data_IF_071547514664
#
_entry.id   IF_071547514664
#
_cell.length_a   1.000
_cell.length_b   1.000
_cell.length_c   1.000
_cell.angle_alpha   90.00
_cell.angle_beta   90.00
_cell.angle_gamma   90.00
#
_symmetry.space_group_name_H-M   'P 1'
#
loop_
_entity.id
_entity.type
_entity.pdbx_description
1 polymer ?
#
# COMPACT_ATOMS: atom_id res chain seq x y z
N UNK A 1 -20.77 21.99 20.93
CA UNK A 1 -19.89 23.19 21.45
C UNK A 1 -19.25 22.64 22.87
N UNK A 2 -20.61 22.43 23.84
CA UNK A 2 -20.25 22.26 25.16
C UNK A 2 -19.23 20.98 25.50
N UNK A 3 -19.50 19.98 25.14
CA UNK A 3 -18.60 18.81 24.88
C UNK A 3 -16.76 19.47 24.71
N UNK A 4 -17.08 20.05 23.91
CA UNK A 4 -15.46 20.71 23.54
C UNK A 4 -15.32 21.75 24.29
N UNK A 5 -15.89 22.34 25.42
CA UNK A 5 -15.30 23.06 26.22
C UNK A 5 -14.98 22.57 27.40
N UNK A 6 -16.18 21.23 27.68
CA UNK A 6 -15.40 20.30 28.61
C UNK A 6 -13.88 19.79 28.50
N UNK A 7 -14.25 19.46 27.36
CA UNK A 7 -13.02 18.81 27.38
C UNK A 7 -11.28 20.01 27.37
N UNK A 8 -11.77 21.36 27.20
CA UNK A 8 -10.62 22.63 27.61
C UNK A 8 -9.52 22.72 26.05
N UNK A 9 -10.79 22.27 25.20
CA UNK A 9 -9.98 22.59 23.89
C UNK A 9 -9.19 23.58 23.11
N UNK A 10 -8.87 24.65 24.46
CA UNK A 10 -8.10 25.54 24.48
C UNK A 10 -6.86 25.23 24.74
N UNK A 11 -6.32 24.26 25.67
CA UNK A 11 -5.63 23.63 26.28
C UNK A 11 -4.64 22.49 25.71
N UNK A 12 -5.44 22.12 24.65
CA UNK A 12 -5.15 21.24 23.48
C UNK A 12 -4.13 21.35 22.15
N UNK A 13 -2.77 20.64 22.17
CA UNK A 13 -2.16 20.83 20.98
C UNK A 13 -3.05 20.15 19.58
N UNK A 14 -3.74 18.94 20.17
CA UNK A 14 -3.59 18.46 18.60
C UNK A 14 -5.22 17.34 19.10
N UNK A 15 -6.45 17.55 18.02
CA UNK A 15 -7.75 17.31 18.44
C UNK A 15 -7.53 16.42 16.90
N UNK A 16 -8.07 14.88 17.10
CA UNK A 16 -8.06 14.59 16.16
C UNK A 16 -9.94 13.57 16.21
N UNK A 17 -10.13 13.76 14.87
CA UNK A 17 -11.83 13.48 14.78
C UNK A 17 -11.91 12.11 13.75
N UNK A 18 -11.98 11.13 14.54
CA UNK A 18 -12.16 9.82 13.68
C UNK A 18 -13.72 9.07 14.13
N UNK A 19 -14.69 9.64 14.19
CA UNK A 19 -15.93 9.18 14.05
C UNK A 19 -16.42 8.18 12.75
N UNK A 20 -17.79 7.44 12.48
CA UNK A 20 -17.74 7.10 11.31
C UNK A 20 -18.64 7.99 10.24
N UNK A 21 -18.76 8.92 10.46
CA UNK A 21 -19.20 9.85 9.79
C UNK A 21 -18.08 11.12 9.63
N UNK A 22 -17.73 10.95 8.15
CA UNK A 22 -17.19 12.12 7.55
C UNK A 22 -17.65 13.31 7.86
N UNK A 23 -18.54 13.94 7.70
CA UNK A 23 -19.73 14.83 8.07
C UNK A 23 -19.21 15.62 9.71
N UNK A 24 -19.39 14.74 10.81
CA UNK A 24 -19.33 14.83 11.48
C UNK A 24 -17.73 15.28 11.96
N UNK A 25 -16.98 14.49 11.49
CA UNK A 25 -15.52 14.77 11.78
C UNK A 25 -15.16 16.28 10.80
N UNK A 26 -15.70 16.81 9.89
CA UNK A 26 -15.13 17.86 9.44
C UNK A 26 -16.17 19.09 10.32
N UNK A 27 -17.40 18.93 10.60
CA UNK A 27 -17.87 19.90 11.43
C UNK A 27 -16.94 20.15 12.75
N UNK A 28 -16.39 18.61 13.27
CA UNK A 28 -16.12 18.75 14.57
C UNK A 28 -14.81 19.56 14.44
N UNK A 29 -13.64 19.13 13.77
CA UNK A 29 -12.91 19.91 13.46
C UNK A 29 -12.50 21.80 12.99
N UNK A 30 -14.06 22.00 12.41
CA UNK A 30 -14.03 23.58 12.21
C UNK A 30 -14.68 24.09 13.58
N UNK A 31 -15.59 23.41 14.10
CA UNK A 31 -15.63 23.96 15.38
C UNK A 31 -14.69 24.22 16.46
N UNK A 32 -13.41 23.06 16.32
CA UNK A 32 -12.53 22.99 17.29
C UNK A 32 -11.46 24.73 16.68
N UNK A 33 -11.77 24.63 15.57
CA UNK A 33 -10.94 26.13 15.03
C UNK A 33 -11.39 26.91 15.60
N UNK A 34 -12.56 27.14 15.49
CA UNK A 34 -13.59 28.44 15.97
C UNK A 34 -13.05 28.95 17.41
N UNK A 35 -12.70 27.79 18.45
CA UNK A 35 -13.00 27.90 19.72
C UNK A 35 -11.56 28.18 19.97
N UNK A 36 -10.13 27.50 19.47
CA UNK A 36 -9.03 27.74 19.13
C UNK A 36 -8.24 27.22 18.03
N UNK A 37 -8.14 28.27 17.85
CA UNK A 37 -6.95 28.22 16.26
C UNK A 37 -5.63 28.20 16.52
N UNK A 38 -5.42 27.83 17.61
CA UNK A 38 -3.77 27.41 17.72
C UNK A 38 -3.62 25.31 17.48
N UNK A 39 -5.02 25.02 18.24
CA UNK A 39 -5.08 23.48 17.92
C UNK A 39 -5.06 23.35 16.73
N UNK A 40 -4.39 22.04 16.13
CA UNK A 40 -4.07 21.58 15.24
C UNK A 40 -5.06 20.25 14.93
N UNK A 41 -6.07 20.13 14.24
CA UNK A 41 -7.24 19.30 13.68
C UNK A 41 -6.57 18.60 12.89
N UNK A 42 -7.20 16.54 13.07
CA UNK A 42 -6.66 16.67 11.77
C UNK A 42 -8.04 15.39 12.00
N UNK A 43 -8.72 15.13 10.76
CA UNK A 43 -9.86 14.19 10.35
C UNK A 43 -10.06 13.07 9.42
N UNK A 44 -10.48 11.87 9.95
CA UNK A 44 -10.76 11.18 8.96
C UNK A 44 -12.02 11.16 7.83
N UNK A 45 -11.72 11.13 6.60
CA UNK A 45 -12.49 11.41 5.56
C UNK A 45 -11.96 10.26 4.82
N UNK A 46 -13.36 9.40 4.38
CA UNK A 46 -13.23 8.50 3.86
C UNK A 46 -14.35 8.47 2.21
N UNK A 47 -15.05 9.65 2.33
CA UNK A 47 -15.24 9.66 0.60
C UNK A 47 -15.05 10.55 -0.09
N UNK A 48 -14.77 9.70 -1.28
CA UNK A 48 -13.53 10.33 -2.21
C UNK A 48 -14.11 11.74 -2.89
N UNK A 49 -15.25 11.79 -2.53
CA UNK A 49 -15.76 13.21 -3.05
C UNK A 49 -14.80 14.33 -2.34
N UNK A 50 -14.78 14.12 -1.36
CA UNK A 50 -13.98 14.86 -0.41
C UNK A 50 -12.54 15.29 -0.69
N UNK A 51 -11.92 14.33 -1.05
CA UNK A 51 -10.67 13.39 -1.24
C UNK A 51 -9.34 13.86 -2.44
N UNK A 52 -10.80 14.74 -3.48
CA UNK A 52 -9.86 15.24 -5.03
C UNK A 52 -10.83 16.07 -5.55
N UNK A 53 -10.05 16.87 -6.77
CA UNK A 53 -10.74 17.70 -7.38
C UNK A 53 -11.44 18.99 -6.72
N UNK A 54 -12.40 19.48 -6.97
CA UNK A 54 -13.44 20.41 -6.48
C UNK A 54 -13.74 19.92 -5.36
N UNK A 55 -13.81 18.77 -4.34
CA UNK A 55 -13.85 18.62 -2.97
C UNK A 55 -12.65 18.90 -2.06
N UNK A 56 -11.70 19.29 -2.85
CA UNK A 56 -10.51 18.78 -1.97
C UNK A 56 -10.50 20.31 -1.73
N UNK A 57 -10.44 21.40 -2.49
CA UNK A 57 -10.65 22.98 -2.65
C UNK A 57 -11.17 23.58 -0.77
N UNK A 58 -12.35 22.63 -0.74
CA UNK A 58 -13.54 22.89 0.55
C UNK A 58 -11.88 23.05 1.14
N UNK A 59 -11.03 22.35 1.59
CA UNK A 59 -10.27 22.50 2.55
C UNK A 59 -9.23 23.09 2.55
N UNK A 60 -9.08 23.56 1.42
CA UNK A 60 -7.94 24.61 0.68
C UNK A 60 -8.43 26.01 1.10
N UNK A 61 -9.26 26.57 0.76
CA UNK A 61 -10.70 27.47 0.44
C UNK A 61 -10.38 28.33 2.02
N UNK A 62 -10.27 27.79 2.90
CA UNK A 62 -10.69 28.77 4.36
C UNK A 62 -11.47 28.53 5.15
N UNK A 63 -12.97 27.98 4.33
CA UNK A 63 -14.02 27.90 4.80
C UNK A 63 -14.16 26.89 6.02
N UNK A 64 -13.09 25.60 5.48
CA UNK A 64 -13.29 24.03 6.68
C UNK A 64 -11.55 24.27 6.67
N UNK A 65 -11.04 24.70 8.11
CA UNK A 65 -9.82 24.10 8.10
C UNK A 65 -9.62 23.31 9.02
N UNK A 66 -9.04 22.13 7.90
CA UNK A 66 -8.58 20.91 8.33
C UNK A 66 -7.04 20.98 8.14
N UNK A 67 -6.53 20.88 9.27
CA UNK A 67 -4.87 20.61 9.13
C UNK A 67 -4.48 19.18 8.60
N UNK A 68 -5.30 18.15 8.57
CA UNK A 68 -4.75 17.04 8.20
C UNK A 68 -5.66 16.38 7.86
N UNK A 69 -6.04 15.91 6.72
CA UNK A 69 -7.00 14.88 6.12
C UNK A 69 -6.71 13.38 5.92
N UNK A 70 -6.79 12.46 6.76
CA UNK A 70 -6.70 11.01 6.74
C UNK A 70 -7.71 10.08 5.92
N UNK A 71 -6.90 9.66 5.11
CA UNK A 71 -8.21 8.29 4.35
C UNK A 71 -7.06 7.02 4.46
N UNK A 72 -7.55 6.08 5.24
CA UNK A 72 -7.05 5.02 5.43
C UNK A 72 -6.85 4.32 4.29
N UNK A 73 -8.67 4.27 3.53
CA UNK A 73 -8.27 3.38 2.64
C UNK A 73 -7.17 3.98 1.27
N UNK A 74 -7.46 5.38 1.33
CA UNK A 74 -6.41 5.85 0.19
C UNK A 74 -4.88 5.26 0.61
N UNK A 75 -4.62 5.52 1.84
CA UNK A 75 -3.56 5.21 2.75
C UNK A 75 -2.88 3.39 2.16
N UNK A 76 -3.93 2.71 2.49
CA UNK A 76 -3.24 1.54 2.15
C UNK A 76 -3.41 0.87 0.55
N UNK A 77 -4.54 1.88 0.22
CA UNK A 77 -4.05 1.69 -1.37
C UNK A 77 -3.19 1.99 -2.44
N UNK A 78 -2.38 2.81 -1.78
CA UNK A 78 -1.44 3.23 -2.31
C UNK A 78 -0.10 2.72 -1.62
N UNK A 79 -0.27 1.67 -0.19
CA UNK A 79 0.57 1.18 0.21
C UNK A 79 0.82 -0.30 -0.87
N UNK A 80 -0.31 -0.43 -1.13
CA UNK A 80 -0.31 -1.78 -1.42
C UNK A 80 0.04 -1.54 -2.88
N UNK A 81 -0.31 -0.57 -3.52
CA UNK A 81 0.16 -0.35 -5.34
C UNK A 81 1.21 0.16 -5.37
N UNK A 82 2.07 0.46 -4.22
CA UNK A 82 3.63 0.90 -4.38
C UNK A 82 4.12 -0.93 -4.33
N UNK A 83 4.00 -1.72 -3.49
CA UNK A 83 4.66 -3.04 -3.66
C UNK A 83 4.31 -3.48 -5.11
N UNK A 84 3.14 -3.86 -5.28
CA UNK A 84 2.80 -4.36 -6.80
C UNK A 84 3.97 -3.31 -7.74
N UNK A 85 3.90 -2.33 -7.86
CA UNK A 85 4.66 -1.76 -8.64
C UNK A 85 6.57 -1.89 -8.35
N UNK A 86 6.75 -2.59 -7.47
CA UNK A 86 8.08 -2.69 -7.51
C UNK A 86 8.10 -4.28 -6.93
N UNK A 87 7.85 -5.32 -7.59
CA UNK A 87 7.98 -6.54 -7.67
C UNK A 87 8.98 -7.23 -6.46
N UNK A 88 9.19 -8.14 -5.55
CA UNK A 88 10.17 -8.28 -5.22
C UNK A 88 11.22 -7.00 -3.51
N UNK A 89 9.96 -5.90 -3.40
CA UNK A 89 10.16 -5.60 -2.80
C UNK A 89 8.97 -5.44 -1.26
N UNK A 90 9.46 -6.21 -0.14
CA UNK A 90 8.36 -5.83 1.28
C UNK A 90 7.80 -4.98 1.84
N UNK A 91 8.49 -3.90 1.59
CA UNK A 91 8.23 -2.51 1.77
C UNK A 91 9.07 -1.52 1.01
N UNK A 92 7.91 -0.45 0.87
CA UNK A 92 8.27 0.68 0.26
C UNK A 92 7.98 2.26 0.72
N UNK A 93 8.65 2.67 0.87
CA UNK A 93 8.27 4.12 1.70
C UNK A 93 9.20 5.25 0.94
N UNK A 94 8.25 6.42 0.73
CA UNK A 94 8.64 7.73 -0.29
C UNK A 94 9.42 8.78 0.77
N UNK A 95 10.23 9.45 0.31
CA UNK A 95 10.52 10.59 1.27
C UNK A 95 10.88 11.73 0.01
N UNK A 96 10.96 12.66 0.96
CA UNK A 96 11.28 14.29 -0.12
C UNK A 96 10.28 14.60 -0.55
N UNK A 97 9.13 14.50 -0.77
CA UNK A 97 7.71 14.68 -1.73
C UNK A 97 7.94 13.94 -2.91
N UNK A 98 8.36 12.44 -2.50
CA UNK A 98 8.70 11.27 -3.27
C UNK A 98 9.80 11.27 -4.63
N UNK A 99 10.98 12.26 -4.14
CA UNK A 99 12.22 12.19 -5.09
C UNK A 99 13.14 10.84 -4.50
N UNK A 100 13.18 10.61 -3.25
CA UNK A 100 13.70 9.51 -2.56
C UNK A 100 12.63 8.13 -2.43
N UNK A 101 13.00 7.26 -2.18
CA UNK A 101 12.40 5.67 -1.99
C UNK A 101 13.40 4.80 -1.17
N UNK A 102 13.25 4.27 0.07
CA UNK A 102 13.34 3.15 0.47
C UNK A 102 12.69 2.17 0.32
N UNK A 103 13.41 0.92 0.09
CA UNK A 103 12.91 0.02 0.23
C UNK A 103 13.39 -1.10 0.71
N UNK A 104 12.65 -2.28 1.27
CA UNK A 104 13.29 -3.48 1.80
C UNK A 104 13.04 -4.44 1.24
N UNK A 105 14.13 -5.48 0.89
CA UNK A 105 14.15 -6.79 0.27
C UNK A 105 15.17 -7.92 1.08
N UNK A 106 14.08 -9.02 0.59
CA UNK A 106 14.61 -9.80 1.59
C UNK A 106 16.29 -10.78 0.56
N UNK A 107 16.92 -10.49 0.93
CA UNK A 107 18.47 -11.47 0.26
C UNK A 107 17.95 -12.81 0.38
N UNK A 108 17.51 -13.39 -0.92
CA UNK A 108 16.73 -14.96 -1.20
C UNK A 108 18.27 -15.91 -1.71
N UNK A 109 19.48 -14.85 -2.29
CA UNK A 109 20.47 -15.23 -3.47
C UNK A 109 20.61 -14.09 -4.14
N UNK A 110 21.12 -14.16 -4.94
CA UNK A 110 21.23 -13.57 -6.64
C UNK A 110 22.82 -12.74 -6.20
N UNK A 111 22.41 -11.53 -7.04
CA UNK A 111 23.90 -10.53 -7.40
C UNK A 111 24.68 -10.07 -6.27
N UNK A 112 23.30 -9.82 -5.20
CA UNK A 112 24.28 -8.93 -3.71
C UNK A 112 24.50 -10.01 -2.96
N UNK A 113 24.20 -11.10 -2.49
CA UNK A 113 23.94 -12.07 -1.67
C UNK A 113 25.65 -12.90 -1.52
N UNK A 114 26.21 -12.34 -0.64
CA UNK A 114 27.73 -12.75 -0.49
C UNK A 114 28.79 -11.69 -0.31
N UNK A 115 28.38 -10.88 -1.06
CA UNK A 115 29.05 -9.12 -1.52
C UNK A 115 29.14 -8.17 -0.38
N UNK A 116 30.29 -7.33 -0.16
CA UNK A 116 30.54 -6.10 0.55
C UNK A 116 29.43 -5.45 -0.05
N UNK A 117 28.96 -3.86 0.67
CA UNK A 117 28.60 -3.22 0.55
C UNK A 117 28.96 -2.11 -0.32
N UNK A 118 30.50 -2.01 0.07
CA UNK A 118 31.45 -1.12 -1.02
C UNK A 118 31.05 -1.73 -2.28
N UNK A 119 31.33 -3.04 -2.88
CA UNK A 119 30.88 -3.87 -4.25
C UNK A 119 29.84 -3.20 -4.78
N UNK A 120 28.53 -2.67 -4.08
CA UNK A 120 27.44 -2.82 -4.75
C UNK A 120 27.53 -1.52 -6.31
N UNK A 121 28.57 -0.76 -5.84
CA UNK A 121 28.92 0.66 -6.92
C UNK A 121 29.15 -0.59 -8.50
N UNK A 122 29.42 -1.68 -8.29
CA UNK A 122 30.13 -2.65 -9.29
C UNK A 122 28.75 -3.14 -9.67
N UNK A 123 27.99 -3.73 -8.98
CA UNK A 123 27.22 -4.88 -9.05
C UNK A 123 25.70 -3.69 -9.55
N UNK A 124 25.34 -2.49 -9.53
CA UNK A 124 24.55 -1.22 -9.37
C UNK A 124 25.29 -0.50 -10.12
N UNK A 125 25.89 -0.17 -11.42
CA UNK A 125 26.44 0.50 -12.00
C UNK A 125 25.24 2.05 -12.28
N UNK A 126 25.71 3.36 -12.29
CA UNK A 126 24.57 4.30 -12.32
C UNK A 126 23.68 4.17 -12.01
N UNK A 127 23.60 4.03 -10.69
CA UNK A 127 22.90 4.39 -9.40
C UNK A 127 23.26 4.77 -8.68
N UNK A 128 22.89 6.00 -7.92
CA UNK A 128 23.15 5.95 -6.66
C UNK A 128 22.17 5.05 -5.86
N UNK A 129 23.18 4.48 -4.96
CA UNK A 129 22.29 3.49 -3.94
C UNK A 129 22.80 3.35 -2.86
N UNK A 130 22.22 3.30 -1.33
CA UNK A 130 22.56 3.45 -0.08
C UNK A 130 21.79 2.09 0.64
N UNK A 131 23.11 1.16 1.00
CA UNK A 131 22.51 0.14 2.22
C UNK A 131 21.85 1.02 3.34
N UNK A 132 20.67 1.66 3.99
CA UNK A 132 20.78 2.16 4.75
C UNK A 132 20.46 1.64 6.53
N UNK A 133 20.06 -0.31 6.48
CA UNK A 133 20.27 -0.72 7.24
C UNK A 133 19.89 -2.74 6.61
N UNK A 134 20.28 -3.44 7.79
CA UNK A 134 20.35 -4.96 7.64
C UNK A 134 19.61 -5.37 8.75
N UNK A 135 18.36 -6.08 8.17
CA UNK A 135 17.54 -6.65 9.64
C UNK A 135 18.24 -8.09 9.12
N UNK A 136 18.55 -9.02 10.45
CA UNK A 136 19.43 -9.97 10.61
C UNK A 136 18.86 -10.86 11.53
N UNK A 137 18.52 -11.89 11.25
CA UNK A 137 17.47 -12.26 12.54
C UNK A 137 17.20 -11.47 13.79
N UNK A 138 16.24 -10.54 13.62
CA UNK A 138 15.65 -9.77 14.42
C UNK A 138 16.48 -8.62 14.40
N UNK A 139 17.48 -8.66 14.39
CA UNK A 139 18.61 -7.65 14.83
C UNK A 139 19.16 -6.56 13.83
N UNK A 140 18.85 -4.98 14.32
CA UNK A 140 19.14 -4.02 13.31
C UNK A 140 20.10 -3.70 13.36
N UNK A 141 21.03 -3.85 11.85
CA UNK A 141 22.60 -3.94 11.88
C UNK A 141 22.25 -1.95 10.57
N UNK A 142 22.94 -1.25 11.29
CA UNK A 142 23.37 0.13 10.43
C UNK A 142 24.71 -0.08 10.03
N UNK A 143 24.74 -0.81 8.83
CA UNK A 143 25.88 -1.19 8.08
C UNK A 143 26.95 -0.04 7.11
N UNK A 144 28.23 -0.84 7.58
CA UNK A 144 29.38 -0.01 6.79
C UNK A 144 29.62 -0.62 5.25
N UNK A 145 30.83 -0.36 4.30
CA UNK A 145 31.33 -0.80 3.69
C UNK A 145 31.90 -1.95 3.57
N UNK A 146 32.28 -2.64 5.01
CA UNK A 146 33.06 -3.57 4.71
C UNK A 146 32.23 -4.68 5.50
N UNK A 147 30.87 -4.61 5.40
CA UNK A 147 29.43 -5.49 6.19
C UNK A 147 29.34 -6.35 4.91
N UNK A 148 28.62 -7.66 4.64
CA UNK A 148 28.70 -8.59 3.77
C UNK A 148 27.21 -8.99 4.03
N UNK A 149 26.16 -8.44 2.49
CA UNK A 149 24.89 -9.05 2.96
C UNK A 149 24.39 -10.79 2.66
N UNK A 150 24.10 -11.20 3.70
CA UNK A 150 23.90 -12.76 4.00
C UNK A 150 22.56 -12.89 3.15
N UNK A 151 22.36 -14.21 2.89
CA UNK A 151 21.39 -15.01 2.39
C UNK A 151 20.41 -14.89 3.76
N UNK A 152 19.45 -14.50 3.64
CA UNK A 152 18.22 -14.36 4.55
C UNK A 152 18.01 -12.98 5.25
N UNK A 153 18.68 -12.26 5.15
CA UNK A 153 18.98 -10.73 5.42
C UNK A 153 17.73 -10.18 4.97
N UNK A 154 16.95 -9.12 5.79
CA UNK A 154 16.00 -8.20 5.36
C UNK A 154 16.73 -6.73 4.96
N UNK A 155 17.27 -6.54 3.59
CA UNK A 155 18.34 -5.01 3.43
C UNK A 155 17.55 -3.74 3.35
N UNK A 156 17.33 -2.55 3.41
CA UNK A 156 17.18 -1.48 3.62
C UNK A 156 17.78 -0.89 2.38
N UNK A 157 17.49 -0.89 1.47
CA UNK A 157 17.69 0.22 0.24
C UNK A 157 17.54 1.72 0.23
N UNK A 158 17.89 2.84 -0.07
CA UNK A 158 17.64 4.40 -0.29
C UNK A 158 18.26 4.49 -2.06
N UNK A 159 17.57 4.91 -2.98
CA UNK A 159 17.99 5.57 -3.94
C UNK A 159 16.66 6.77 -4.25
N UNK A 160 17.30 7.54 -5.52
CA UNK A 160 16.12 8.20 -6.25
C UNK A 160 14.96 7.38 -6.25
N UNK A 161 13.55 7.92 -6.28
CA UNK A 161 12.33 6.95 -6.59
C UNK A 161 12.52 6.25 -7.90
N UNK A 162 12.72 7.06 -9.12
CA UNK A 162 13.12 6.80 -10.61
C UNK A 162 14.46 5.51 -10.50
N UNK A 163 15.07 5.48 -9.98
CA UNK A 163 15.80 4.24 -10.14
C UNK A 163 15.77 2.75 -9.17
N UNK A 164 14.62 3.16 -8.18
CA UNK A 164 13.94 2.08 -7.60
C UNK A 164 14.18 0.89 -8.49
N UNK A 165 13.26 0.78 -9.32
CA UNK A 165 12.88 -0.65 -10.13
C UNK A 165 13.98 -1.62 -10.67
N UNK A 166 15.11 -0.19 -10.80
CA UNK A 166 16.71 -1.28 -11.28
C UNK A 166 17.37 -1.60 -9.87
N UNK A 167 17.23 -0.92 -9.01
CA UNK A 167 18.03 -1.11 -7.74
C UNK A 167 17.23 -2.54 -7.96
N UNK A 168 16.13 -3.39 -7.65
CA UNK A 168 15.39 -4.18 -7.70
C UNK A 168 15.69 -5.53 -8.53
N UNK A 169 15.21 -4.69 -9.50
CA UNK A 169 15.43 -5.79 -11.08
C UNK A 169 16.82 -6.36 -11.09
N UNK A 170 17.89 -5.73 -10.65
CA UNK A 170 19.46 -5.45 -10.25
C UNK A 170 19.44 -7.22 -9.15
N UNK A 171 18.67 -6.52 -8.14
CA UNK A 171 19.12 -7.43 -7.12
C UNK A 171 18.90 -9.00 -7.46
N UNK A 172 17.13 -9.46 -7.48
CA UNK A 172 16.56 -10.47 -7.92
C UNK A 172 16.83 -10.47 -9.30
N UNK A 173 17.12 -10.55 -10.57
CA UNK A 173 17.07 -11.17 -11.30
C UNK A 173 16.03 -11.14 -12.37
N UNK A 174 14.63 -9.95 -11.72
CA UNK A 174 13.59 -10.17 -11.84
C UNK A 174 13.16 -9.73 -13.46
N UNK A 175 12.98 -10.53 -14.56
CA UNK A 175 12.90 -9.89 -15.74
C UNK A 175 10.96 -9.96 -16.25
N UNK A 176 10.37 -10.52 -15.43
CA UNK A 176 9.02 -10.10 -15.18
C UNK A 176 8.24 -9.58 -14.10
N UNK A 177 7.79 -8.17 -14.15
CA UNK A 177 6.73 -7.99 -13.42
C UNK A 177 5.54 -8.44 -13.66
N UNK A 178 4.26 -8.23 -12.61
CA UNK A 178 3.44 -8.75 -12.95
C UNK A 178 2.54 -8.02 -14.08
N UNK A 179 1.59 -9.17 -13.89
CA UNK A 179 0.71 -8.72 -15.26
C UNK A 179 -0.63 -9.11 -14.86
N UNK A 180 -1.45 -10.11 -14.20
CA UNK A 180 -2.10 -10.62 -13.94
C UNK A 180 -2.42 -10.32 -12.42
N UNK A 181 -3.60 -9.53 -12.08
CA UNK A 181 -3.46 -9.71 -10.63
C UNK A 181 -4.95 -9.85 -10.24
N UNK A 182 -5.45 -11.00 -9.36
CA UNK A 182 -6.60 -11.24 -8.72
C UNK A 182 -6.87 -10.67 -7.28
N UNK A 183 -8.23 -9.96 -7.44
CA UNK A 183 -8.30 -9.60 -5.74
C UNK A 183 -9.10 -9.43 -5.18
N UNK A 184 -9.44 -10.34 -4.20
CA UNK A 184 -10.87 -10.81 -3.43
C UNK A 184 -11.17 -9.66 -2.49
N UNK A 185 -12.37 -9.61 -2.66
CA UNK A 185 -13.45 -8.53 -1.80
C UNK A 185 -13.61 -6.88 -2.90
N UNK A 186 -14.07 -6.41 -3.36
CA UNK A 186 -14.76 -5.66 -4.01
C UNK A 186 -15.16 -4.44 -3.26
N UNK A 187 -14.94 -4.15 -1.73
CA UNK A 187 -15.10 -3.45 -1.18
C UNK A 187 -14.40 -1.84 -1.60
N UNK A 188 -14.29 -0.80 -0.47
CA UNK A 188 -13.60 0.22 -0.87
C UNK A 188 -12.34 0.28 -1.41
N UNK A 189 -11.61 -0.09 -0.46
CA UNK A 189 -10.31 -0.81 -0.79
C UNK A 189 -9.91 -1.46 -2.18
N UNK A 190 -10.69 -2.71 -2.23
CA UNK A 190 -10.63 -3.42 -3.71
C UNK A 190 -10.84 -2.79 -5.01
N UNK A 191 -12.21 -1.65 -4.70
CA UNK A 191 -12.32 -1.02 -5.84
C UNK A 191 -11.73 -0.19 -5.90
N UNK A 192 -10.83 0.73 -5.23
CA UNK A 192 -9.53 1.82 -5.56
C UNK A 192 -8.76 1.18 -5.85
N UNK A 193 -7.70 -0.14 -5.35
CA UNK A 193 -6.72 -0.86 -5.97
C UNK A 193 -7.07 -0.63 -7.40
N UNK A 194 -8.13 -1.77 -7.67
CA UNK A 194 -8.69 -2.08 -9.08
C UNK A 194 -8.44 -0.89 -10.22
N UNK A 195 -9.07 0.41 -9.93
CA UNK A 195 -9.29 1.32 -10.74
C UNK A 195 -7.73 1.84 -10.40
N UNK A 196 -6.98 1.67 -9.76
CA UNK A 196 -5.48 2.46 -10.03
C UNK A 196 -4.61 1.43 -10.50
N UNK A 197 -4.78 0.20 -10.79
CA UNK A 197 -4.16 -0.70 -11.60
C UNK A 197 -4.25 -0.95 -12.94
N UNK A 198 -5.86 -1.10 -13.20
CA UNK A 198 -6.25 -1.42 -14.63
C UNK A 198 -6.41 -1.29 -15.95
N UNK A 199 -5.89 -0.03 -15.64
CA UNK A 199 -5.00 1.01 -16.77
C UNK A 199 -3.48 0.29 -17.37
N UNK A 200 -2.75 -0.60 -16.47
CA UNK A 200 -1.52 -1.01 -16.53
C UNK A 200 -1.50 -2.49 -16.12
N UNK A 201 -2.44 -3.32 -15.54
CA UNK A 201 -2.61 -4.62 -15.07
C UNK A 201 -3.81 -5.35 -15.48
N UNK A 202 -3.93 -6.71 -15.96
CA UNK A 202 -5.13 -7.38 -16.32
C UNK A 202 -6.10 -8.14 -14.74
N UNK A 203 -6.29 -6.89 -13.98
CA UNK A 203 -7.90 -7.24 -12.99
C UNK A 203 -8.65 -8.37 -13.32
N UNK A 204 -8.79 -9.12 -11.91
CA UNK A 204 -10.16 -9.68 -11.80
C UNK A 204 -10.51 -9.15 -10.42
N UNK A 205 -11.58 -9.19 -10.04
CA UNK A 205 -12.31 -8.94 -8.94
C UNK A 205 -13.58 -10.28 -8.47
N UNK A 206 -13.24 -10.79 -6.98
CA UNK A 206 -14.20 -11.88 -6.80
C UNK A 206 -14.92 -11.08 -5.59
N UNK A 207 -16.33 -10.85 -5.65
CA UNK A 207 -17.01 -10.25 -5.05
C UNK A 207 -18.21 -11.07 -4.82
N UNK A 208 -18.78 -11.26 -3.30
CA UNK A 208 -19.32 -11.72 -2.80
C UNK A 208 -20.79 -11.85 -3.04
N UNK A 209 -20.86 -10.31 -3.01
CA UNK A 209 -22.49 -9.69 -3.35
C UNK A 209 -22.21 -8.92 -4.67
N UNK A 210 -23.67 -9.92 -5.10
CA UNK A 210 -24.25 -9.68 -6.57
C UNK A 210 -24.68 -8.02 -6.88
N UNK A 211 -25.18 -7.26 -5.87
CA UNK A 211 -25.65 -5.99 -5.94
C UNK A 211 -24.11 -5.06 -6.15
N UNK A 212 -22.94 -5.56 -5.53
CA UNK A 212 -22.08 -5.21 -5.38
C UNK A 212 -21.27 -4.94 -6.60
N UNK A 213 -21.01 -6.46 -7.00
CA UNK A 213 -20.55 -6.28 -8.48
C UNK A 213 -21.37 -5.71 -9.22
N UNK A 214 -22.51 -5.47 -9.40
CA UNK A 214 -22.68 -4.39 -10.90
C UNK A 214 -22.16 -3.32 -10.36
N UNK A 215 -22.28 -2.37 -9.25
CA UNK A 215 -21.99 -1.40 -8.79
C UNK A 215 -20.18 -1.55 -9.58
N UNK A 216 -19.76 -2.20 -9.20
CA UNK A 216 -18.27 -2.37 -9.57
C UNK A 216 -18.29 -2.54 -11.09
N UNK A 217 -19.04 -3.38 -11.91
CA UNK A 217 -18.89 -3.25 -13.29
C UNK A 217 -19.51 -1.74 -14.24
N UNK A 218 -19.93 -1.07 -13.33
CA UNK A 218 -20.31 0.36 -13.82
C UNK A 218 -19.03 1.32 -13.63
N UNK A 219 -18.77 0.79 -12.21
CA UNK A 219 -17.10 1.99 -12.04
C UNK A 219 -16.21 1.57 -12.79
N UNK A 220 -15.47 0.50 -12.68
CA UNK A 220 -14.53 -0.28 -13.41
C UNK A 220 -14.52 -0.15 -14.95
N UNK A 221 -13.77 -0.27 -15.72
CA UNK A 221 -13.55 -0.08 -17.39
C UNK A 221 -13.17 -1.16 -17.57
N UNK A 222 -11.54 -1.57 -17.12
CA UNK A 222 -11.02 -2.70 -17.32
C UNK A 222 -10.78 -4.23 -16.83
N UNK A 223 -11.26 -3.91 -15.90
CA UNK A 223 -11.44 -4.89 -14.80
C UNK A 223 -12.61 -6.00 -14.63
N UNK A 224 -12.26 -7.32 -14.98
CA UNK A 224 -13.04 -8.51 -14.93
C UNK A 224 -13.77 -8.58 -13.32
N UNK A 225 -15.21 -8.37 -12.97
CA UNK A 225 -15.67 -8.81 -12.02
C UNK A 225 -16.49 -9.97 -12.30
N UNK A 226 -16.02 -10.66 -10.83
CA UNK A 226 -16.64 -12.33 -10.74
C UNK A 226 -17.29 -12.11 -9.21
N UNK A 227 -18.69 -13.00 -9.66
CA UNK A 227 -19.44 -13.08 -8.49
C UNK A 227 -19.49 -14.22 -7.91
N UNK A 228 -18.64 -14.19 -6.76
CA UNK A 228 -18.62 -15.76 -5.66
C UNK A 228 -17.89 -15.25 -4.49
N UNK A 229 -17.44 -16.67 -3.91
CA UNK A 229 -16.44 -16.47 -2.42
C UNK A 229 -15.42 -16.70 -2.88
N UNK A 230 -14.64 -15.67 -2.33
CA UNK A 230 -13.06 -15.76 -2.44
C UNK A 230 -12.37 -17.06 -1.55
N UNK A 231 -13.65 -17.82 -0.89
CA UNK A 231 -12.78 -18.99 0.14
C UNK A 231 -13.11 -20.44 -1.55
N UNK A 232 -13.90 -20.16 -1.84
CA UNK A 232 -14.42 -21.21 -2.39
C UNK A 232 -13.39 -21.07 -3.73
N UNK A 233 -12.59 -22.91 -3.39
CA UNK A 233 -11.16 -23.35 -4.47
C UNK A 233 -11.82 -23.35 -5.76
N UNK A 234 -13.15 -24.33 -5.74
CA UNK A 234 -13.33 -24.44 -6.99
C UNK A 234 -13.25 -23.50 -8.09
N UNK A 235 -14.04 -22.31 -7.65
CA UNK A 235 -13.83 -21.00 -8.08
C UNK A 235 -12.42 -20.38 -8.38
N UNK A 236 -11.22 -20.07 -7.65
CA UNK A 236 -10.79 -19.84 -7.83
C UNK A 236 -9.40 -20.41 -8.74
N UNK A 237 -9.68 -21.87 -9.22
CA UNK A 237 -8.98 -22.98 -10.35
C UNK A 237 -9.92 -22.67 -11.29
N UNK A 238 -11.43 -22.69 -11.58
CA UNK A 238 -12.27 -22.43 -12.76
C UNK A 238 -11.45 -20.71 -13.12
N UNK A 239 -10.95 -19.69 -12.38
CA UNK A 239 -10.62 -19.05 -12.47
C UNK A 239 -9.02 -18.61 -13.07
N UNK A 240 -8.34 -19.62 -13.04
CA UNK A 240 -7.26 -19.94 -13.21
C UNK A 240 -6.19 -19.09 -11.97
N UNK A 241 -6.74 -19.46 -11.39
CA UNK A 241 -5.57 -18.47 -9.98
C UNK A 241 -4.05 -19.17 -10.24
N UNK A 242 -3.62 -20.26 -10.62
CA UNK A 242 -2.16 -20.94 -11.18
C UNK A 242 -1.85 -19.88 -12.23
N UNK A 243 -2.03 -19.17 -12.72
CA UNK A 243 -1.65 -18.02 -14.03
C UNK A 243 -1.88 -16.64 -13.40
N UNK A 244 -2.07 -16.32 -11.97
CA UNK A 244 -2.38 -14.97 -11.56
C UNK A 244 -0.77 -15.02 -10.91
N UNK A 245 -0.22 -13.66 -11.13
CA UNK A 245 1.10 -13.23 -10.74
C UNK A 245 0.84 -12.62 -9.39
N UNK A 246 0.37 -12.48 -9.00
CA UNK A 246 -0.54 -11.35 -7.49
C UNK A 246 -1.92 -11.90 -7.36
N UNK A 247 -1.88 -12.38 -5.58
CA UNK A 247 -3.19 -12.26 -5.40
C UNK A 247 -3.37 -11.60 -4.09
N UNK A 248 -4.71 -10.43 -3.26
CA UNK A 248 -5.08 -9.77 -3.06
C UNK A 248 -6.17 -10.13 -2.05
N UNK A 249 -5.92 -10.40 -1.13
CA UNK A 249 -7.42 -10.51 -0.12
C UNK A 249 -7.58 -9.02 0.71
N UNK A 250 -8.48 -8.87 0.45
CA UNK A 250 -9.37 -7.55 1.03
C UNK A 250 -10.51 -7.80 1.32
N UNK A 251 -11.52 -8.85 1.59
CA UNK A 251 -12.73 -8.82 1.88
C UNK A 251 -12.56 -8.42 3.60
N UNK A 252 -13.47 -7.87 4.16
CA UNK A 252 -13.77 -7.87 5.20
C UNK A 252 -14.18 -8.89 6.60
N UNK A 253 -13.77 -9.81 6.29
CA UNK A 253 -13.51 -11.19 6.68
C UNK A 253 -12.23 -11.54 7.04
N UNK A 254 -11.60 -11.62 8.05
CA UNK A 254 -10.40 -12.43 8.23
C UNK A 254 -10.06 -13.72 7.81
N UNK A 255 -10.91 -14.85 8.22
CA UNK A 255 -11.29 -16.23 7.68
C UNK A 255 -10.86 -16.12 6.31
N UNK A 256 -11.86 -15.61 5.86
CA UNK A 256 -11.89 -15.16 4.31
C UNK A 256 -10.52 -15.47 3.38
N UNK A 257 -10.27 -13.79 3.83
CA UNK A 257 -8.60 -13.73 3.59
C UNK A 257 -7.53 -14.48 3.87
N UNK A 258 -7.53 -15.17 5.23
CA UNK A 258 -6.42 -16.06 5.36
C UNK A 258 -6.41 -17.46 4.52
N UNK A 259 -7.80 -18.10 4.25
CA UNK A 259 -8.26 -18.91 3.67
C UNK A 259 -7.60 -19.02 1.98
N UNK A 260 -8.29 -18.11 1.69
CA UNK A 260 -7.76 -17.55 0.28
C UNK A 260 -6.54 -17.90 0.12
N UNK A 261 -5.73 -16.66 0.72
CA UNK A 261 -4.26 -16.73 0.81
C UNK A 261 -3.67 -18.27 0.74
N UNK A 262 -4.13 -18.88 2.06
CA UNK A 262 -3.62 -20.05 1.88
C UNK A 262 -3.83 -21.32 1.01
N UNK A 263 -4.95 -21.35 0.16
CA UNK A 263 -4.76 -21.72 -1.41
C UNK A 263 -4.14 -21.48 -1.98
N UNK A 264 -4.12 -20.00 -2.25
CA UNK A 264 -2.94 -19.19 -3.43
C UNK A 264 -1.83 -19.94 -3.03
N UNK A 265 -0.99 -20.11 -2.15
CA UNK A 265 0.17 -20.99 -1.35
C UNK A 265 0.28 -22.18 -1.88
N UNK A 266 -0.52 -22.84 -2.29
CA UNK A 266 -0.53 -24.10 -2.49
C UNK A 266 -0.10 -24.50 -3.60
N UNK A 267 -1.00 -23.53 -4.72
CA UNK A 267 -1.39 -23.50 -6.11
C UNK A 267 -0.33 -22.58 -7.28
N UNK A 268 -0.26 -21.49 -6.36
CA UNK A 268 0.97 -20.68 -7.01
C UNK A 268 2.26 -21.09 -7.29
N UNK A 269 2.69 -20.96 -8.21
CA UNK A 269 3.91 -21.43 -8.52
C UNK A 269 5.42 -20.86 -7.39
N UNK A 270 5.22 -21.21 -6.56
CA UNK A 270 6.44 -20.99 -5.16
C UNK A 270 7.65 -20.65 -6.39
N UNK A 271 8.14 -19.14 -6.86
CA UNK A 271 9.24 -19.31 -7.25
C UNK A 271 10.17 -19.60 -6.09
N UNK A 272 10.78 -21.33 -6.64
CA UNK A 272 12.01 -21.27 -5.64
C UNK A 272 12.16 -21.82 -4.42
N UNK A 273 10.98 -22.20 -3.61
CA UNK A 273 11.48 -22.48 -2.05
C UNK A 273 11.00 -24.40 -2.26
N UNK A 274 12.01 -24.97 -2.34
CA UNK A 274 13.09 -26.35 -2.05
C UNK A 274 14.00 -26.03 -1.53
#
# INVERSE_FOLDING_TARGET
PKTLEQAEIEKVDLAIAMTQYDEVNMVACQMIKHISKKTKTMARIRATQYLGGKGSEIFEAGDYTIDVVISPENLITDFIKRIIEVPGANKVLDFGNGQASMVSVKAKGGLITGHKISELKEIIPNVDVRVAAINRDENLIIPNGSDTINKGDEVFFISAKKDIKKVISTIYQYDKGYKNIMIAGGGRIGRRLANSLESKYRVKIIEADKERCVYLNEKLENSLILHGDSSDSELLEEENIDNMDLFCALTNNDEANVMSVSYTHLTLPTNGEV
#
